data_IF_900851652740
#
_entry.id   IF_900851652740
#
_cell.length_a   1.000
_cell.length_b   1.000
_cell.length_c   1.000
_cell.angle_alpha   90.00
_cell.angle_beta   90.00
_cell.angle_gamma   90.00
#
_symmetry.space_group_name_H-M   'P 1'
#
loop_
_entity.id
_entity.type
_entity.pdbx_description
1 polymer ?
#
# COMPACT_ATOMS: atom_id res chain seq x y z
N UNK A 1 0.71 -10.09 6.50
CA UNK A 1 -0.64 -9.79 7.33
C UNK A 1 -1.39 -10.18 5.96
N UNK A 2 -1.23 -10.14 4.92
CA UNK A 2 -2.48 -10.60 3.81
C UNK A 2 -2.22 -12.31 4.23
N UNK A 3 -1.33 -12.86 4.25
CA UNK A 3 -1.49 -14.38 5.18
C UNK A 3 -2.59 -14.59 5.92
N UNK A 4 -2.18 -13.94 6.86
CA UNK A 4 -2.71 -14.06 8.68
C UNK A 4 -4.44 -13.77 7.87
N UNK A 5 -4.34 -12.47 7.48
CA UNK A 5 -5.92 -12.09 7.07
C UNK A 5 -6.76 -13.01 6.27
N UNK A 6 -6.52 -14.05 5.35
CA UNK A 6 -7.36 -14.48 4.76
C UNK A 6 -7.46 -15.95 4.97
N UNK A 7 -6.33 -16.15 5.80
CA UNK A 7 -6.42 -17.57 7.00
C UNK A 7 -7.55 -17.46 8.10
N UNK A 8 -7.63 -16.39 8.78
CA UNK A 8 -8.27 -16.35 9.32
C UNK A 8 -9.73 -15.88 8.89
N UNK A 9 -10.02 -15.44 8.09
CA UNK A 9 -10.88 -15.56 7.66
C UNK A 9 -11.86 -16.76 7.11
N UNK A 10 -10.70 -17.44 6.76
CA UNK A 10 -11.27 -19.08 6.16
C UNK A 10 -11.81 -20.06 7.39
N UNK A 11 -10.62 -19.84 8.41
CA UNK A 11 -10.79 -20.34 9.72
C UNK A 11 -11.57 -19.92 10.53
N UNK A 12 -12.19 -18.83 10.62
CA UNK A 12 -13.49 -18.01 11.34
C UNK A 12 -14.55 -18.93 10.17
N UNK A 13 -14.61 -19.01 9.45
CA UNK A 13 -15.42 -19.46 8.03
C UNK A 13 -17.16 -18.24 7.99
N UNK A 14 -17.90 -18.36 7.25
CA UNK A 14 -18.46 -17.43 6.91
C UNK A 14 -19.99 -17.18 8.27
N UNK A 15 -20.03 -15.67 8.89
CA UNK A 15 -20.92 -15.66 9.45
C UNK A 15 -22.36 -16.24 9.48
N UNK A 16 -23.22 -15.85 10.47
CA UNK A 16 -25.28 -16.60 10.62
C UNK A 16 -25.05 -15.17 9.52
N UNK A 17 -26.02 -15.59 8.65
CA UNK A 17 -27.14 -14.68 8.00
C UNK A 17 -26.10 -13.65 7.23
N UNK A 18 -25.20 -14.41 6.76
CA UNK A 18 -24.31 -13.34 5.71
C UNK A 18 -25.07 -12.83 4.64
N UNK A 19 -25.56 -11.43 3.76
CA UNK A 19 -25.93 -11.08 2.90
C UNK A 19 -25.00 -10.44 1.91
N UNK A 20 -25.11 -10.40 0.57
CA UNK A 20 -24.22 -10.15 -0.44
C UNK A 20 -25.32 -8.75 -1.13
N UNK A 21 -26.02 -8.55 -0.86
CA UNK A 21 -27.10 -7.78 -1.44
C UNK A 21 -26.43 -6.28 -1.16
N UNK A 22 -26.63 -5.65 -1.83
CA UNK A 22 -26.18 -4.13 -1.66
C UNK A 22 -27.00 -3.43 -0.88
N UNK A 23 -26.57 -2.77 0.19
CA UNK A 23 -26.85 -1.85 1.31
C UNK A 23 -28.40 -1.31 0.51
N UNK A 24 -29.33 -0.78 0.96
CA UNK A 24 -29.77 0.07 0.36
C UNK A 24 -29.81 1.63 0.47
N UNK A 25 -28.73 2.24 -0.62
CA UNK A 25 -27.80 3.62 -0.19
C UNK A 25 -28.86 4.23 -1.71
N UNK A 26 -28.46 5.64 -1.60
CA UNK A 26 -28.82 6.56 -2.72
C UNK A 26 -28.14 6.56 -3.80
N UNK A 27 -28.69 6.91 -4.69
CA UNK A 27 -27.58 6.91 -6.41
C UNK A 27 -26.17 7.12 -5.78
N UNK A 28 -26.33 8.66 -5.52
CA UNK A 28 -25.41 9.36 -4.96
C UNK A 28 -24.31 8.62 -4.19
N UNK A 29 -24.69 8.34 -3.46
CA UNK A 29 -23.97 7.35 -2.70
C UNK A 29 -23.27 6.46 -2.75
N UNK A 30 -23.84 5.51 -3.84
CA UNK A 30 -23.09 4.24 -4.72
C UNK A 30 -22.16 5.37 -5.37
N UNK A 31 -22.23 6.11 -6.17
CA UNK A 31 -20.85 6.96 -6.80
C UNK A 31 -19.74 7.22 -6.02
N UNK A 32 -20.00 7.52 -4.58
CA UNK A 32 -19.07 7.78 -4.04
C UNK A 32 -18.69 6.96 -3.60
N UNK A 33 -19.27 5.66 -3.48
CA UNK A 33 -18.81 4.57 -2.95
C UNK A 33 -17.63 3.68 -4.25
N UNK A 34 -18.00 3.53 -5.29
CA UNK A 34 -17.45 3.23 -6.85
C UNK A 34 -16.10 4.25 -6.75
N UNK A 35 -15.87 5.38 -6.76
CA UNK A 35 -14.86 6.36 -6.73
C UNK A 35 -14.12 6.01 -5.84
N UNK A 36 -13.89 6.07 -4.23
CA UNK A 36 -13.65 5.81 -3.40
C UNK A 36 -13.29 4.16 -3.70
N UNK A 37 -14.15 3.11 -4.21
CA UNK A 37 -13.08 1.93 -4.39
C UNK A 37 -11.99 1.55 -5.21
N UNK A 38 -12.28 3.09 -6.65
CA UNK A 38 -11.41 2.82 -7.17
C UNK A 38 -10.16 3.75 -6.80
N UNK A 39 -10.08 4.65 -6.17
CA UNK A 39 -9.04 5.27 -5.47
C UNK A 39 -7.80 3.99 -4.76
N UNK A 40 -8.84 3.31 -4.22
CA UNK A 40 -7.81 2.71 -3.02
C UNK A 40 -7.33 1.29 -3.74
N UNK A 41 -7.60 1.18 -5.02
CA UNK A 41 -7.09 0.08 -5.81
C UNK A 41 -6.04 0.35 -6.30
N UNK A 42 -6.51 1.66 -6.83
CA UNK A 42 -5.07 2.91 -7.43
C UNK A 42 -4.06 3.02 -6.34
N UNK A 43 -4.28 3.25 -5.50
CA UNK A 43 -3.31 3.36 -4.23
C UNK A 43 -2.84 2.34 -3.67
N UNK A 44 -3.20 0.79 -3.38
CA UNK A 44 -3.02 -0.32 -3.29
C UNK A 44 -1.66 -0.29 -4.29
N UNK A 45 -1.73 0.00 -5.47
CA UNK A 45 -0.46 -0.09 -6.75
C UNK A 45 0.46 1.32 -6.41
N UNK A 46 1.03 1.52 -5.38
CA UNK A 46 1.63 3.25 -5.61
C UNK A 46 3.34 3.06 -5.61
N UNK A 47 3.61 1.89 -6.70
CA UNK A 47 5.27 1.53 -7.12
C UNK A 47 5.75 2.76 -7.83
N UNK A 48 4.85 3.49 -8.55
CA UNK A 48 5.61 4.42 -9.44
C UNK A 48 6.75 5.67 -9.16
N UNK A 49 6.20 6.46 -7.83
CA UNK A 49 6.70 6.61 -6.84
C UNK A 49 8.87 6.12 -6.49
N UNK A 50 8.64 5.07 -6.67
CA UNK A 50 10.15 4.87 -6.42
C UNK A 50 10.82 3.67 -7.75
N UNK A 51 10.18 3.49 -8.94
CA UNK A 51 10.23 3.39 -10.12
C UNK A 51 11.75 3.50 -10.58
N UNK A 52 11.65 4.53 -10.44
CA UNK A 52 13.33 5.46 -11.42
C UNK A 52 14.49 4.92 -10.01
N UNK A 53 14.29 5.12 -9.11
CA UNK A 53 15.13 4.53 -7.68
C UNK A 53 15.76 3.26 -7.93
N UNK A 54 14.56 2.43 -8.15
CA UNK A 54 15.05 0.73 -8.30
C UNK A 54 15.79 0.68 -9.83
N UNK A 55 15.23 1.24 -10.97
CA UNK A 55 15.70 1.39 -12.20
C UNK A 55 17.11 1.69 -12.36
N UNK A 56 16.98 2.94 -11.83
CA UNK A 56 18.96 3.48 -11.58
C UNK A 56 19.63 2.61 -11.09
N UNK A 57 19.51 1.55 -9.85
CA UNK A 57 20.21 0.85 -9.09
C UNK A 57 20.15 -0.49 -10.32
N UNK A 58 19.70 -0.97 -10.88
CA UNK A 58 19.93 -2.09 -12.45
C UNK A 58 21.41 -1.76 -13.03
N UNK A 59 22.08 -2.85 -13.09
CA UNK A 59 23.25 -2.17 -14.19
C UNK A 59 22.21 -2.81 -15.60
N UNK A 60 23.04 -1.34 -16.30
CA UNK A 60 22.95 -0.82 -17.75
C UNK A 60 23.91 -0.30 -18.71
N UNK A 61 24.17 -1.43 -19.60
CA UNK A 61 25.31 -0.82 -20.80
C UNK A 61 23.98 -0.48 -21.79
N UNK A 62 24.56 0.30 -22.81
CA UNK A 62 24.24 0.79 -24.43
C UNK A 62 23.38 -0.26 -25.19
N UNK A 63 24.06 -1.36 -25.16
CA UNK A 63 23.32 -2.32 -25.60
C UNK A 63 22.47 -3.29 -24.76
N UNK A 64 22.40 -3.23 -23.49
CA UNK A 64 21.86 -3.76 -22.10
C UNK A 64 20.27 -2.31 -21.49
N UNK A 65 20.07 -1.97 -21.69
CA UNK A 65 19.07 -0.76 -21.02
C UNK A 65 18.12 -1.64 -19.76
N UNK A 66 18.56 -1.28 -18.81
CA UNK A 66 17.59 -1.32 -17.09
C UNK A 66 15.94 -1.54 -17.65
N UNK A 67 15.88 -1.14 -18.39
CA UNK A 67 14.03 -1.19 -18.56
C UNK A 67 13.49 -2.58 -19.08
N UNK A 68 14.51 -3.51 -19.56
CA UNK A 68 14.22 -5.18 -19.33
C UNK A 68 13.70 -5.66 -18.37
N UNK A 69 15.17 -5.63 -17.56
CA UNK A 69 15.15 -6.78 -16.28
C UNK A 69 14.11 -5.72 -15.02
N UNK A 70 13.78 -4.39 -15.60
CA UNK A 70 13.06 -3.46 -14.91
C UNK A 70 11.41 -3.80 -14.93
N UNK A 71 11.49 -4.39 -16.06
CA UNK A 71 9.81 -4.57 -16.44
C UNK A 71 9.35 -6.03 -16.16
N UNK A 72 10.91 -6.85 -15.83
CA UNK A 72 10.62 -8.38 -15.66
C UNK A 72 10.11 -8.24 -14.23
N UNK A 73 10.80 -7.41 -13.07
CA UNK A 73 10.66 -7.09 -11.64
C UNK A 73 9.58 -6.87 -11.15
N UNK A 74 8.78 -5.37 -12.25
CA UNK A 74 7.74 -5.09 -12.24
C UNK A 74 6.49 -5.98 -12.41
N UNK A 75 6.44 -7.06 -13.38
CA UNK A 75 5.60 -8.04 -13.53
C UNK A 75 5.30 -9.02 -12.62
N UNK A 76 6.67 -9.76 -12.11
CA UNK A 76 6.97 -10.50 -10.68
C UNK A 76 6.28 -9.89 -9.72
N UNK A 77 6.38 -8.42 -9.63
CA UNK A 77 5.75 -7.66 -8.13
C UNK A 77 4.43 -7.52 -8.05
N UNK A 78 3.98 -7.48 -9.23
CA UNK A 78 2.29 -7.11 -9.64
C UNK A 78 1.61 -8.71 -9.41
N UNK A 79 2.31 -9.88 -10.14
CA UNK A 79 1.74 -11.61 -9.68
C UNK A 79 1.94 -11.56 -8.55
N UNK A 80 2.82 -10.96 -7.52
CA UNK A 80 2.87 -11.26 -5.97
C UNK A 80 2.00 -10.56 -5.06
N UNK A 81 2.05 -9.02 -5.80
CA UNK A 81 0.65 -8.35 -4.99
C UNK A 81 -0.98 -9.01 -5.39
N UNK A 82 -1.17 -9.72 -6.74
CA UNK A 82 -2.40 -10.46 -6.82
C UNK A 82 -2.47 -11.37 -5.72
N UNK A 83 -1.64 -12.18 -5.80
CA UNK A 83 -1.13 -13.62 -4.69
C UNK A 83 -2.34 -13.05 -3.31
N UNK A 84 -1.36 -11.88 -3.07
CA UNK A 84 -1.34 -11.48 -1.32
C UNK A 84 -3.14 -10.62 -1.55
N UNK A 85 -3.88 -9.76 -2.75
CA UNK A 85 -4.74 -9.11 -2.40
C UNK A 85 -5.93 -9.67 -2.84
N UNK A 86 -5.59 -10.82 -4.14
CA UNK A 86 -7.21 -11.32 -4.49
C UNK A 86 -7.65 -12.71 -3.29
N UNK A 87 -6.90 -13.38 -2.66
CA UNK A 87 -7.58 -13.79 -1.49
C UNK A 87 -7.93 -13.26 -0.28
N UNK A 88 -7.61 -12.51 0.16
CA UNK A 88 -7.64 -11.53 0.70
C UNK A 88 -9.58 -10.75 0.65
N UNK A 89 -9.36 -10.50 -0.90
CA UNK A 89 -10.57 -10.10 -1.23
C UNK A 89 -11.99 -10.99 -1.53
N UNK A 90 -11.91 -11.68 -1.62
CA UNK A 90 -12.77 -12.91 -2.32
C UNK A 90 -13.01 -13.66 -1.12
N UNK A 91 -11.93 -14.29 0.13
CA UNK A 91 -12.14 -14.86 1.07
C UNK A 91 -12.62 -13.93 2.13
N UNK A 92 -12.75 -12.44 2.30
CA UNK A 92 -12.92 -11.60 3.08
C UNK A 92 -14.11 -11.14 3.02
N UNK A 93 -14.29 -11.17 1.42
CA UNK A 93 -15.84 -10.75 1.44
C UNK A 93 -16.74 -11.75 1.17
N UNK A 94 -16.39 -13.08 0.91
CA UNK A 94 -17.10 -14.41 1.27
C UNK A 94 -17.35 -14.67 2.55
N UNK A 95 -16.70 -14.28 3.82
CA UNK A 95 -16.49 -14.46 5.00
C UNK A 95 -18.06 -13.51 5.68
N UNK A 96 -17.31 -12.10 4.96
CA UNK A 96 -18.67 -11.13 5.70
C UNK A 96 -19.69 -10.44 5.42
N UNK A 97 -19.37 -10.56 3.68
CA UNK A 97 -20.84 -9.69 2.59
C UNK A 97 -20.55 -8.65 2.73
N UNK A 98 -21.50 -8.23 2.93
CA UNK A 98 -21.56 -6.24 2.94
C UNK A 98 -21.26 -5.72 3.88
N UNK A 99 -20.73 -6.33 5.16
CA UNK A 99 -20.28 -6.72 6.61
C UNK A 99 -19.23 -6.04 7.18
N UNK A 100 -18.49 -6.28 6.08
CA UNK A 100 -16.80 -6.46 5.92
C UNK A 100 -16.48 -4.82 6.26
N UNK A 101 -15.37 -4.92 6.98
CA UNK A 101 -15.04 -3.81 7.65
C UNK A 101 -13.82 -3.37 6.56
N UNK A 102 -13.54 -2.10 5.72
CA UNK A 102 -11.79 -1.78 5.36
C UNK A 102 -10.82 -2.50 5.49
N UNK A 103 -10.66 -2.56 7.02
CA UNK A 103 -9.80 -3.33 7.58
C UNK A 103 -10.18 -4.92 7.93
N UNK A 104 -10.23 -6.08 7.01
CA UNK A 104 -10.93 -7.11 7.58
C UNK A 104 -10.48 -8.07 8.74
N UNK A 105 -9.61 -7.37 9.29
CA UNK A 105 -9.19 -8.01 10.66
C UNK A 105 -9.88 -7.40 11.64
N UNK A 106 -10.27 -6.43 11.45
CA UNK A 106 -11.51 -5.88 12.55
C UNK A 106 -12.64 -6.31 12.50
N UNK A 107 -12.88 -6.86 11.16
CA UNK A 107 -14.24 -7.68 11.43
C UNK A 107 -14.33 -9.38 12.24
N UNK A 108 -12.41 -9.51 11.76
CA UNK A 108 -12.96 -11.08 13.12
C UNK A 108 -12.64 -11.11 14.22
N UNK A 109 -13.03 -10.05 14.83
CA UNK A 109 -12.78 -9.65 15.96
C UNK A 109 -12.33 -10.13 17.49
N UNK A 110 -12.09 -11.52 16.66
CA UNK A 110 -11.46 -12.34 18.23
C UNK A 110 -10.52 -13.41 17.15
N UNK A 111 -9.36 -14.15 17.26
CA UNK A 111 -8.59 -13.77 19.04
C UNK A 111 -7.78 -12.17 18.82
N UNK A 112 -7.67 -11.96 19.79
CA UNK A 112 -7.30 -10.29 20.08
C UNK A 112 -5.87 -10.45 19.65
N UNK A 113 -5.18 -11.47 19.89
CA UNK A 113 -3.62 -11.56 19.96
C UNK A 113 -3.28 -11.61 18.55
N UNK A 114 -4.14 -12.31 17.99
CA UNK A 114 -3.95 -12.37 16.43
C UNK A 114 -3.57 -10.84 15.60
N UNK A 115 -5.13 -10.56 15.99
CA UNK A 115 -5.10 -8.96 15.28
C UNK A 115 -3.67 -8.29 15.85
N UNK A 116 -3.56 -8.41 16.75
CA UNK A 116 -2.63 -6.96 17.95
C UNK A 116 -0.75 -7.79 16.94
N UNK A 117 -1.16 -8.92 16.41
CA UNK A 117 0.00 -9.30 15.94
C UNK A 117 0.18 -8.89 14.61
N UNK A 118 -0.56 -8.84 14.14
CA UNK A 118 -0.69 -8.44 12.38
C UNK A 118 -0.73 -6.91 12.19
N UNK A 119 -1.13 -6.12 12.99
CA UNK A 119 -0.95 -4.45 13.25
C UNK A 119 0.55 -4.31 13.85
N UNK A 120 1.25 -5.05 14.63
CA UNK A 120 2.79 -5.09 14.96
C UNK A 120 3.62 -5.09 13.59
N UNK A 121 3.02 -6.06 12.84
CA UNK A 121 3.87 -6.52 11.37
C UNK A 121 3.67 -5.10 10.55
N UNK A 122 2.57 -5.01 10.64
CA UNK A 122 2.11 -3.83 9.54
C UNK A 122 2.58 -2.36 10.26
N UNK A 123 2.99 -2.14 11.13
CA UNK A 123 3.36 -1.04 12.34
C UNK A 123 5.34 -0.90 11.68
N UNK A 124 5.88 -2.41 12.04
CA UNK A 124 7.22 -2.55 11.74
C UNK A 124 7.11 -2.37 9.98
N UNK A 125 6.31 -2.79 9.35
CA UNK A 125 6.62 -2.73 7.56
C UNK A 125 6.47 -1.32 7.31
N UNK A 126 5.75 -0.10 7.63
CA UNK A 126 5.31 0.82 7.93
C UNK A 126 6.43 1.66 8.27
N UNK A 127 6.98 1.53 8.99
CA UNK A 127 8.19 2.23 10.17
C UNK A 127 9.09 2.35 8.80
N UNK A 128 10.00 1.14 8.60
CA UNK A 128 10.85 0.92 7.94
C UNK A 128 10.23 1.44 5.92
N UNK A 129 8.93 0.81 5.33
CA UNK A 129 8.97 1.62 4.60
C UNK A 129 8.71 3.38 4.40
N UNK A 130 8.42 3.84 5.30
CA UNK A 130 8.57 5.33 5.23
C UNK A 130 9.57 5.92 5.07
N UNK A 131 10.85 5.15 5.58
CA UNK A 131 12.44 5.55 5.47
C UNK A 131 12.68 5.49 3.67
N UNK A 132 12.95 4.65 3.31
CA UNK A 132 12.74 4.55 1.81
C UNK A 132 11.88 5.27 0.75
N UNK A 133 10.76 5.15 1.06
CA UNK A 133 9.93 6.01 0.51
C UNK A 133 10.21 7.60 0.86
N UNK A 134 10.24 8.27 1.51
CA UNK A 134 10.24 9.45 2.29
C UNK A 134 11.74 10.04 1.40
N UNK A 135 12.95 8.94 0.82
CA UNK A 135 14.30 9.22 -0.11
C UNK A 135 13.72 10.47 -0.87
N UNK A 136 13.48 9.77 -1.81
CA UNK A 136 13.19 10.74 -2.92
C UNK A 136 12.54 12.03 -3.17
N UNK A 137 11.30 12.24 -2.05
CA UNK A 137 10.33 13.48 -1.78
C UNK A 137 11.83 14.32 -0.91
N UNK A 138 12.49 14.00 -0.19
CA UNK A 138 13.99 14.62 0.35
C UNK A 138 14.48 15.36 -0.45
N UNK A 139 15.03 14.15 -0.94
CA UNK A 139 15.66 14.66 -2.46
C UNK A 139 15.50 15.91 -3.55
N UNK A 140 13.65 15.96 -3.71
CA UNK A 140 12.87 16.75 -4.20
C UNK A 140 13.35 18.26 -3.73
N UNK A 141 12.82 18.11 -2.52
CA UNK A 141 12.54 19.02 -1.69
C UNK A 141 13.78 20.00 -1.56
N UNK A 142 14.79 19.27 -1.09
CA UNK A 142 16.44 19.63 -0.88
C UNK A 142 16.55 20.81 -2.13
N UNK A 143 16.95 19.38 -2.95
CA UNK A 143 16.65 20.19 -4.67
C UNK A 143 16.29 21.91 -4.98
N UNK A 144 14.75 21.41 -4.86
CA UNK A 144 13.78 22.76 -4.72
C UNK A 144 14.29 24.17 -3.75
N UNK A 145 15.04 23.71 -3.04
CA UNK A 145 15.14 24.83 -2.05
C UNK A 145 16.81 25.25 -2.18
N UNK A 146 17.68 24.45 -2.70
CA UNK A 146 18.94 24.41 -3.07
C UNK A 146 18.92 25.39 -4.80
N UNK A 147 18.06 25.23 -5.57
CA UNK A 147 17.91 25.66 -6.77
C UNK A 147 16.75 26.54 -6.94
N UNK A 148 16.06 27.22 -6.16
CA UNK A 148 14.89 28.44 -5.88
C UNK A 148 15.05 28.97 -5.40
N UNK A 149 15.09 28.96 -3.90
CA UNK A 149 15.63 29.79 -2.83
C UNK A 149 17.49 29.54 -2.45
N UNK A 150 18.07 29.71 -3.28
CA UNK A 150 19.52 29.37 -2.64
C UNK A 150 20.05 29.20 -1.32
N UNK A 151 19.40 27.96 -0.68
CA UNK A 151 19.92 27.71 0.96
C UNK A 151 21.26 27.08 0.39
N UNK A 152 21.80 27.39 1.78
CA UNK A 152 23.68 26.43 1.26
C UNK A 152 23.03 25.36 1.68
N UNK A 153 24.08 24.12 0.68
CA UNK A 153 24.01 22.61 1.40
C UNK A 153 24.63 22.61 2.79
N UNK A 154 24.16 21.48 3.53
CA UNK A 154 24.74 21.21 4.62
C UNK A 154 23.34 20.60 5.62
N UNK A 155 23.55 20.70 7.01
CA UNK A 155 22.96 19.66 7.63
C UNK A 155 22.30 20.44 8.60
N UNK A 156 22.10 21.37 8.34
CA UNK A 156 20.91 22.91 8.35
C UNK A 156 19.92 22.10 8.21
N UNK A 157 20.11 22.39 6.50
CA UNK A 157 19.12 22.15 5.52
C UNK A 157 18.45 20.81 5.33
N UNK A 158 19.05 19.87 5.38
CA UNK A 158 18.49 18.27 5.66
C UNK A 158 18.13 18.29 6.51
N UNK A 159 17.79 18.83 8.45
CA UNK A 159 17.30 18.68 9.35
C UNK A 159 15.59 19.65 9.36
N UNK A 160 15.75 21.02 8.71
CA UNK A 160 14.94 21.73 8.35
C UNK A 160 13.74 21.06 7.06
N UNK A 161 14.47 20.57 6.02
CA UNK A 161 13.64 19.99 4.89
C UNK A 161 12.92 18.76 5.55
N UNK A 162 13.49 17.60 6.45
CA UNK A 162 13.27 16.28 7.01
C UNK A 162 12.52 16.82 8.12
N UNK A 163 12.53 17.49 9.22
CA UNK A 163 11.66 18.11 10.29
C UNK A 163 9.72 18.76 10.32
N UNK A 164 10.26 19.29 8.25
CA UNK A 164 8.75 20.26 7.92
C UNK A 164 8.25 19.10 6.76
N UNK A 165 8.69 17.98 6.75
CA UNK A 165 8.13 16.57 6.11
C UNK A 165 6.98 16.30 7.12
N UNK A 166 7.79 16.00 8.54
CA UNK A 166 7.24 14.74 9.54
C UNK A 166 5.68 15.58 10.04
#
# INVERSE_FOLDING_TARGET
>A
YSTIAWVACLSRGRIDNVSYAYKPISKTDLLFRIFNALGQISFAFAGHAVTLEIQATIPSTPDKPSKIPMWKGALGAYFINAICYFPVAIIGYWAFGQDVNDNVLMSLQKPSWLIASANLMVFIHVVGSYQVYAMPVFDLIEGMMMRRLNFPPGVALRLVARSAYV
#
